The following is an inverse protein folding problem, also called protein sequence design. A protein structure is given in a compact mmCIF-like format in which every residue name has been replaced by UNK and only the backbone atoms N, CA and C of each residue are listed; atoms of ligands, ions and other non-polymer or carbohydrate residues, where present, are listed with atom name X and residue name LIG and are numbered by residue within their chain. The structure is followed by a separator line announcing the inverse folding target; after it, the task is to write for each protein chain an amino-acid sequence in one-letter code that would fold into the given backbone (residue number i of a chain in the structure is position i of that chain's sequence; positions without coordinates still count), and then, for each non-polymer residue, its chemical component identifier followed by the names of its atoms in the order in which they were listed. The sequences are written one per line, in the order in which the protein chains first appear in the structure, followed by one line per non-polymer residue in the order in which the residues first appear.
data_IF_679116633254
#
_entry.id   IF_679116633254
#
_cell.length_a   1.000
_cell.length_b   1.000
_cell.length_c   1.000
_cell.angle_alpha   90.00
_cell.angle_beta   90.00
_cell.angle_gamma   90.00
#
_symmetry.space_group_name_H-M   'P 1'
#
loop_
_entity.id
_entity.type
_entity.pdbx_description
1 polymer ?
#
# COMPACT_ATOMS: atom_id res chain seq x y z
N UNK A 1 23.27 -55.59 -32.46
CA UNK A 1 22.00 -55.51 -30.95
C UNK A 1 22.07 -54.95 -29.64
N UNK A 2 22.20 -53.23 -29.55
CA UNK A 2 21.89 -53.12 -28.40
C UNK A 2 20.84 -53.05 -28.19
N UNK A 3 19.86 -53.71 -27.05
CA UNK A 3 18.59 -52.94 -26.46
C UNK A 3 18.46 -52.10 -25.42
N UNK A 4 18.08 -50.76 -25.44
CA UNK A 4 18.34 -49.87 -24.87
C UNK A 4 17.29 -50.32 -23.80
N UNK A 5 17.34 -50.00 -22.68
CA UNK A 5 16.39 -50.01 -21.45
C UNK A 5 15.66 -48.39 -21.35
N UNK A 6 14.17 -48.50 -21.54
CA UNK A 6 13.33 -47.29 -21.15
C UNK A 6 12.69 -47.22 -19.70
N UNK A 7 13.53 -46.93 -18.94
CA UNK A 7 12.89 -46.79 -17.85
C UNK A 7 11.74 -45.69 -17.71
N UNK A 8 10.22 -46.12 -17.53
CA UNK A 8 9.26 -45.34 -17.22
C UNK A 8 9.50 -45.11 -15.83
N UNK A 9 9.65 -43.42 -15.50
CA UNK A 9 9.29 -43.26 -13.82
C UNK A 9 7.59 -42.75 -13.77
N UNK A 10 7.45 -44.12 -12.92
CA UNK A 10 5.79 -44.04 -12.38
C UNK A 10 6.15 -42.62 -11.59
N UNK A 11 5.06 -41.78 -11.22
CA UNK A 11 4.47 -40.67 -10.42
C UNK A 11 3.87 -41.35 -9.25
N UNK A 12 4.39 -41.70 -7.93
CA UNK A 12 3.57 -41.52 -7.03
C UNK A 12 2.14 -41.13 -6.77
N UNK A 13 1.65 -41.75 -6.44
CA UNK A 13 0.11 -41.59 -6.35
C UNK A 13 0.26 -40.86 -5.17
N UNK A 14 -0.75 -39.54 -4.58
CA UNK A 14 -0.74 -38.73 -3.56
C UNK A 14 -2.01 -39.81 -2.74
N UNK A 15 -1.96 -40.39 -1.99
CA UNK A 15 -3.52 -40.46 -0.98
C UNK A 15 -3.90 -39.33 -0.19
N UNK A 16 -5.19 -39.22 -0.16
CA UNK A 16 -5.61 -38.46 0.26
C UNK A 16 -5.34 -38.45 2.15
N UNK A 17 -4.75 -37.61 2.84
CA UNK A 17 -4.77 -37.46 4.29
C UNK A 17 -5.50 -36.51 4.39
N UNK A 18 -6.68 -36.73 4.66
CA UNK A 18 -7.73 -36.61 5.84
C UNK A 18 -7.33 -36.39 7.42
N UNK A 19 -6.90 -34.72 8.18
CA UNK A 19 -6.02 -34.71 9.21
C UNK A 19 -6.15 -33.01 9.33
N UNK A 20 -7.19 -33.01 9.21
CA UNK A 20 -7.20 -31.43 9.09
C UNK A 20 -8.11 -30.67 10.40
N UNK A 21 -8.72 -31.69 11.25
CA UNK A 21 -8.94 -30.73 12.51
C UNK A 21 -8.02 -30.32 13.93
N UNK A 22 -7.81 -29.51 14.54
CA UNK A 22 -7.60 -28.82 15.41
C UNK A 22 -6.27 -27.97 15.32
N UNK A 23 -6.67 -26.82 14.77
CA UNK A 23 -6.03 -25.24 15.17
C UNK A 23 -7.15 -24.30 14.95
N UNK A 24 -8.33 -24.75 15.68
CA UNK A 24 -9.56 -23.32 15.82
C UNK A 24 -10.01 -23.15 17.31
N UNK A 25 -9.17 -22.81 17.74
CA UNK A 25 -9.53 -22.38 19.26
C UNK A 25 -8.53 -22.18 20.06
N UNK A 26 -8.14 -20.41 19.34
CA UNK A 26 -7.07 -19.71 20.73
C UNK A 26 -6.93 -18.00 19.46
N UNK A 27 -8.17 -17.33 19.62
CA UNK A 27 -8.38 -16.38 19.42
C UNK A 27 -9.90 -15.70 19.82
N UNK A 28 -10.36 -15.98 20.62
CA UNK A 28 -11.44 -14.88 21.10
C UNK A 28 -11.26 -14.52 22.45
N UNK A 29 -11.09 -13.35 22.35
CA UNK A 29 -10.50 -12.43 23.45
C UNK A 29 -9.84 -11.55 23.53
N UNK A 30 -9.45 -10.45 22.21
CA UNK A 30 -9.15 -9.18 22.74
C UNK A 30 -9.86 -8.22 21.94
N UNK A 31 -11.27 -7.92 22.49
CA UNK A 31 -12.33 -6.73 22.56
C UNK A 31 -12.35 -5.81 21.68
N UNK A 32 -12.79 -5.25 20.47
CA UNK A 32 -13.50 -4.00 20.22
C UNK A 32 -12.72 -2.96 20.32
N UNK A 33 -12.26 -2.24 19.32
CA UNK A 33 -12.49 -1.13 19.04
C UNK A 33 -12.26 -0.64 16.87
N UNK A 34 -12.85 -0.21 16.21
CA UNK A 34 -12.84 0.43 15.15
C UNK A 34 -11.62 -0.23 13.89
N UNK A 35 -12.65 -0.55 12.80
CA UNK A 35 -12.58 0.24 11.88
C UNK A 35 -14.16 -0.48 11.17
N UNK A 36 -15.34 0.07 10.95
CA UNK A 36 -16.51 -0.30 9.96
C UNK A 36 -16.17 0.42 8.91
N UNK A 37 -16.63 -0.26 7.83
CA UNK A 37 -17.38 0.63 6.70
C UNK A 37 -16.52 1.19 6.00
N UNK A 38 -15.68 0.67 5.08
CA UNK A 38 -15.97 1.30 3.41
C UNK A 38 -16.99 0.64 2.66
N UNK A 39 -18.39 0.88 3.11
CA UNK A 39 -19.31 0.40 2.42
C UNK A 39 -19.54 0.84 0.80
N UNK A 40 -19.14 0.54 -0.30
CA UNK A 40 -19.30 0.40 -1.60
C UNK A 40 -19.76 2.37 -2.22
N UNK A 41 -18.94 2.89 -2.90
CA UNK A 41 -19.06 3.89 -3.69
C UNK A 41 -19.96 2.99 -4.65
N UNK A 42 -21.27 3.87 -4.85
CA UNK A 42 -21.67 3.54 -6.23
C UNK A 42 -21.09 3.78 -8.07
N UNK A 43 -20.77 3.27 -8.47
CA UNK A 43 -20.30 4.07 -9.65
C UNK A 43 -21.17 4.74 -10.29
N UNK A 44 -20.25 6.13 -10.96
CA UNK A 44 -21.89 7.10 -11.54
C UNK A 44 -21.87 6.36 -13.08
N UNK A 45 -23.64 6.23 -12.82
CA UNK A 45 -24.27 6.09 -13.75
C UNK A 45 -23.72 6.60 -15.20
N UNK A 46 -23.66 6.12 -16.24
CA UNK A 46 -23.66 6.72 -17.28
C UNK A 46 -24.22 7.97 -18.13
N UNK A 47 -25.55 8.20 -17.33
CA UNK A 47 -26.12 9.22 -17.34
C UNK A 47 -25.15 11.01 -16.77
N UNK A 48 -24.50 10.64 -16.38
CA UNK A 48 -23.96 11.53 -15.62
C UNK A 48 -22.51 12.07 -17.37
N UNK A 49 -22.56 11.28 -18.12
CA UNK A 49 -21.15 11.54 -19.03
C UNK A 49 -21.79 12.59 -20.16
N UNK A 50 -23.21 13.15 -20.43
CA UNK A 50 -24.43 13.52 -21.40
C UNK A 50 -24.22 14.77 -21.00
N UNK A 51 -24.26 15.13 -19.77
CA UNK A 51 -25.17 16.49 -19.16
C UNK A 51 -23.57 17.88 -19.04
N UNK A 52 -22.39 17.35 -19.36
CA UNK A 52 -20.96 18.28 -19.73
C UNK A 52 -21.02 18.17 -21.21
N UNK A 53 -21.63 18.18 -22.02
CA UNK A 53 -21.26 18.26 -23.48
C UNK A 53 -21.92 19.84 -24.12
N UNK A 54 -23.03 19.99 -23.27
CA UNK A 54 -24.03 21.24 -23.80
C UNK A 54 -23.29 22.82 -23.06
N UNK A 55 -22.72 22.73 -23.35
CA UNK A 55 -22.18 24.32 -22.08
C UNK A 55 -20.61 25.03 -22.85
N UNK A 56 -20.71 25.40 -24.18
CA UNK A 56 -19.21 25.74 -24.49
C UNK A 56 -19.54 26.37 -25.65
N UNK A 57 -20.86 27.28 -26.22
CA UNK A 57 -20.73 27.67 -26.92
C UNK A 57 -21.81 28.88 -27.01
N UNK A 58 -21.31 30.00 -26.22
CA UNK A 58 -21.93 31.62 -26.28
C UNK A 58 -20.56 32.70 -25.40
N UNK A 59 -20.13 33.86 -26.55
CA UNK A 59 -19.11 34.64 -26.84
C UNK A 59 -19.88 35.80 -25.57
N UNK A 60 -18.94 36.12 -24.67
CA UNK A 60 -18.62 37.65 -24.70
C UNK A 60 -19.75 38.47 -23.86
N UNK A 61 -19.97 38.38 -22.31
CA UNK A 61 -20.26 39.89 -21.63
C UNK A 61 -19.68 40.26 -20.46
N UNK A 62 -18.75 40.99 -20.77
CA UNK A 62 -19.05 42.17 -19.54
C UNK A 62 -18.82 41.98 -18.07
N UNK A 63 -17.54 41.91 -16.98
CA UNK A 63 -17.37 42.64 -15.76
C UNK A 63 -18.83 42.72 -14.77
N UNK A 64 -18.78 42.31 -13.77
CA UNK A 64 -19.05 42.20 -12.65
C UNK A 64 -18.89 41.43 -11.30
N UNK A 65 -17.58 41.31 -10.76
CA UNK A 65 -17.52 40.55 -9.92
C UNK A 65 -18.41 41.43 -8.34
N UNK A 66 -19.46 39.90 -7.96
CA UNK A 66 -20.17 40.51 -6.46
C UNK A 66 -19.78 40.52 -5.56
N UNK A 67 -19.26 41.39 -4.84
CA UNK A 67 -18.78 41.64 -3.07
C UNK A 67 -19.12 40.53 -2.69
N UNK A 68 -17.86 40.51 -1.67
CA UNK A 68 -17.69 39.10 -0.82
C UNK A 68 -18.54 39.38 0.16
N UNK A 69 -18.91 40.47 0.76
CA UNK A 69 -19.25 41.03 1.89
C UNK A 69 -20.87 40.37 2.80
N UNK A 70 -21.36 39.40 2.05
CA UNK A 70 -23.01 39.56 2.32
C UNK A 70 -23.00 37.77 2.58
N UNK A 71 -22.28 37.32 3.27
CA UNK A 71 -23.18 35.74 3.99
C UNK A 71 -22.78 35.25 5.44
N UNK A 72 -21.95 36.25 6.05
CA UNK A 72 -21.84 36.67 7.45
C UNK A 72 -22.85 36.78 8.71
N UNK A 73 -24.25 36.54 8.37
CA UNK A 73 -25.57 36.60 9.44
C UNK A 73 -26.51 35.66 9.32
N UNK A 74 -26.14 34.64 9.53
CA UNK A 74 -26.71 33.03 9.90
C UNK A 74 -25.76 32.54 11.05
N UNK A 75 -25.80 33.28 12.27
CA UNK A 75 -25.03 32.62 13.28
C UNK A 75 -26.56 31.77 13.63
N UNK A 76 -26.51 30.64 13.23
CA UNK A 76 -26.72 29.21 14.26
C UNK A 76 -26.52 29.15 15.49
N UNK A 77 -27.25 28.92 17.00
CA UNK A 77 -26.85 28.85 17.94
C UNK A 77 -25.71 28.21 18.60
N UNK A 78 -25.05 28.53 18.96
CA UNK A 78 -23.65 28.09 19.26
C UNK A 78 -23.51 26.52 19.71
N UNK A 79 -22.60 25.66 19.89
CA UNK A 79 -23.32 24.34 20.58
C UNK A 79 -22.37 24.60 21.66
N UNK A 80 -23.25 23.34 22.18
CA UNK A 80 -23.34 23.70 23.96
C UNK A 80 -21.62 23.50 24.29
N UNK A 81 -21.46 23.77 25.83
CA UNK A 81 -20.48 24.58 26.07
C UNK A 81 -19.69 22.93 26.69
N UNK A 82 -20.25 22.09 26.61
CA UNK A 82 -20.38 20.30 27.35
C UNK A 82 -19.47 19.89 26.47
N UNK A 83 -19.55 20.35 25.27
CA UNK A 83 -18.67 18.84 24.26
C UNK A 83 -17.38 19.72 23.91
N UNK A 84 -16.71 20.74 24.55
CA UNK A 84 -15.43 21.24 24.03
C UNK A 84 -14.37 20.52 24.70
N UNK A 85 -14.64 19.59 25.48
CA UNK A 85 -14.01 18.75 26.62
C UNK A 85 -13.67 17.08 26.13
N UNK A 86 -14.09 16.95 24.42
CA UNK A 86 -14.20 16.09 23.93
C UNK A 86 -13.28 15.84 22.43
N UNK A 87 -13.30 17.00 22.09
CA UNK A 87 -12.44 17.37 20.84
C UNK A 87 -10.82 17.54 20.93
N UNK A 88 -10.12 17.30 21.90
CA UNK A 88 -9.07 17.72 22.19
C UNK A 88 -7.94 16.19 22.98
N UNK A 89 -8.22 15.26 21.59
CA UNK A 89 -7.09 14.55 21.27
C UNK A 89 -6.46 14.49 20.29
N UNK A 90 -6.75 15.01 19.14
CA UNK A 90 -6.49 14.99 17.80
C UNK A 90 -5.75 16.21 17.12
N UNK A 91 -5.88 17.33 18.06
CA UNK A 91 -5.24 18.57 17.51
C UNK A 91 -3.62 18.08 18.12
N UNK A 92 -3.22 17.19 18.63
CA UNK A 92 -1.78 17.56 18.77
C UNK A 92 -1.00 16.35 17.01
N UNK A 93 -2.53 16.74 16.16
CA UNK A 93 -1.34 16.03 14.54
C UNK A 93 -0.94 18.06 14.32
N UNK A 94 0.00 17.85 14.98
CA UNK A 94 0.92 19.06 14.71
C UNK A 94 1.49 19.84 13.37
N UNK A 95 1.34 20.49 12.83
CA UNK A 95 1.89 20.86 11.48
C UNK A 95 3.29 21.43 12.27
N UNK A 96 4.03 20.28 12.76
CA UNK A 96 5.35 20.86 12.76
C UNK A 96 6.02 21.22 11.78
N UNK A 97 6.69 22.31 12.13
CA UNK A 97 7.68 23.26 10.79
C UNK A 97 9.00 22.18 10.60
N UNK A 98 8.63 22.58 9.03
CA UNK A 98 9.64 21.90 7.91
C UNK A 98 11.15 22.14 8.22
N UNK A 99 11.82 21.58 10.07
CA UNK A 99 13.18 21.16 9.46
C UNK A 99 12.94 20.08 8.53
N UNK A 100 13.21 19.91 7.03
CA UNK A 100 13.62 18.80 6.20
C UNK A 100 13.78 17.91 6.77
N UNK A 101 13.41 16.86 6.84
CA UNK A 101 13.99 15.73 7.68
C UNK A 101 15.45 15.81 7.17
N UNK A 102 16.43 15.09 7.88
CA UNK A 102 17.69 15.35 7.10
C UNK A 102 17.68 14.20 6.14
N UNK A 103 16.62 12.86 6.56
CA UNK A 103 16.59 11.47 5.74
C UNK A 103 16.11 12.38 4.24
N UNK A 104 14.35 12.92 4.04
CA UNK A 104 14.20 13.48 3.24
C UNK A 104 15.43 14.16 2.62
N UNK A 105 16.29 14.96 2.76
CA UNK A 105 17.43 16.09 1.83
C UNK A 105 18.26 14.52 1.42
N UNK A 106 18.56 13.86 2.02
CA UNK A 106 19.38 12.87 1.49
C UNK A 106 18.92 11.29 1.03
N UNK A 107 17.30 11.80 0.91
CA UNK A 107 16.72 10.75 -0.48
C UNK A 107 17.74 9.88 -1.28
N UNK A 108 17.63 10.76 -2.57
CA UNK A 108 19.10 10.37 -3.39
C UNK A 108 20.37 9.02 -3.07
N UNK A 109 20.22 10.24 -2.18
CA UNK A 109 21.70 9.22 -1.40
C UNK A 109 21.46 7.77 -1.30
N UNK A 110 20.34 7.92 -0.21
CA UNK A 110 20.10 6.93 0.48
C UNK A 110 19.67 5.63 -0.25
N UNK A 111 18.41 5.75 -1.06
CA UNK A 111 17.94 5.35 -2.11
C UNK A 111 19.11 4.47 -2.60
N UNK A 112 19.97 5.04 -3.43
CA UNK A 112 21.09 4.53 -4.30
C UNK A 112 22.16 3.77 -3.68
N UNK A 113 22.55 3.69 -1.77
CA UNK A 113 23.34 3.15 -1.08
C UNK A 113 22.57 1.66 -0.91
N UNK A 114 21.14 1.86 -0.56
CA UNK A 114 20.22 0.71 -0.94
C UNK A 114 19.73 -0.36 -1.46
N UNK A 115 19.35 0.34 -2.58
CA UNK A 115 18.76 -0.38 -3.40
C UNK A 115 19.97 -0.79 -5.09
N UNK A 116 20.39 0.45 -5.53
CA UNK A 116 21.54 0.47 -6.01
C UNK A 116 23.12 -0.46 -5.60
N UNK A 117 23.83 -0.08 -4.75
CA UNK A 117 25.27 -0.80 -4.65
C UNK A 117 24.52 -1.91 -3.48
N UNK A 118 23.12 -2.37 -3.19
CA UNK A 118 22.63 -3.45 -2.39
C UNK A 118 23.11 -3.32 -0.83
N UNK A 119 23.80 -1.93 -0.35
CA UNK A 119 24.49 -1.91 0.94
C UNK A 119 23.24 -2.92 2.16
N UNK A 120 23.64 -2.72 3.00
CA UNK A 120 23.33 -3.45 3.68
C UNK A 120 22.47 -2.80 4.95
N UNK A 121 21.31 -2.73 6.11
CA UNK A 121 20.72 -1.92 6.68
C UNK A 121 22.02 -1.33 7.52
N UNK A 122 22.97 -1.98 7.86
CA UNK A 122 24.06 -1.98 9.39
C UNK A 122 24.66 -0.78 8.40
N UNK A 123 25.36 -1.20 7.37
CA UNK A 123 25.94 -0.08 6.26
C UNK A 123 25.95 0.85 5.99
N UNK A 124 24.51 0.98 5.60
CA UNK A 124 23.87 2.32 5.12
C UNK A 124 24.31 3.40 6.71
N UNK A 125 23.51 2.99 7.83
CA UNK A 125 24.19 3.43 9.42
C UNK A 125 25.12 3.65 9.10
N UNK A 126 26.15 2.88 8.82
CA UNK A 126 27.67 3.22 9.29
C UNK A 126 28.01 4.47 8.65
N UNK A 127 27.80 4.63 7.25
CA UNK A 127 27.91 5.26 5.76
C UNK A 127 27.36 6.92 6.67
N UNK A 128 25.97 6.58 6.58
CA UNK A 128 24.99 8.48 6.96
C UNK A 128 25.88 8.53 8.32
N UNK A 129 26.50 7.65 9.03
CA UNK A 129 26.71 8.58 10.53
C UNK A 129 28.33 9.15 10.24
N UNK A 130 29.15 8.02 9.65
CA UNK A 130 30.66 8.55 9.42
C UNK A 130 31.03 9.84 8.48
N UNK A 131 30.26 9.70 7.20
CA UNK A 131 30.73 10.50 6.03
C UNK A 131 29.24 11.43 6.33
N UNK A 132 28.28 11.81 6.66
CA UNK A 132 26.63 12.35 6.50
C UNK A 132 26.94 13.04 7.86
N UNK A 133 27.25 12.74 8.74
CA UNK A 133 27.20 13.03 10.16
C UNK A 133 25.72 12.80 10.92
N UNK A 134 25.27 12.18 10.03
CA UNK A 134 24.05 11.62 10.57
C UNK A 134 23.93 11.60 11.97
N UNK A 135 22.53 11.81 12.94
CA UNK A 135 22.97 11.85 14.78
C UNK A 135 22.89 9.76 14.86
N UNK A 136 24.09 9.46 15.66
CA UNK A 136 23.93 8.01 15.98
C UNK A 136 22.54 7.37 16.77
N UNK A 137 21.62 6.58 16.17
CA UNK A 137 20.19 6.11 16.15
C UNK A 137 20.68 4.66 16.22
N UNK A 138 19.28 4.04 16.72
CA UNK A 138 18.83 2.57 16.40
C UNK A 138 19.09 1.93 14.94
N UNK A 139 19.23 0.85 14.58
CA UNK A 139 18.91 0.33 13.00
C UNK A 139 17.64 0.11 13.57
N UNK A 140 16.46 -0.03 14.46
CA UNK A 140 15.04 -0.12 14.26
C UNK A 140 14.81 1.51 13.22
N UNK A 141 15.34 2.28 14.34
CA UNK A 141 14.85 3.94 13.95
C UNK A 141 15.14 3.89 12.08
N UNK A 142 16.29 3.77 11.85
CA UNK A 142 16.61 3.72 10.65
C UNK A 142 15.63 2.83 9.54
N UNK A 143 15.09 1.48 9.83
CA UNK A 143 14.30 0.88 9.50
C UNK A 143 13.43 1.63 8.88
N UNK A 144 12.74 2.22 10.25
CA UNK A 144 11.32 2.62 10.39
C UNK A 144 11.39 3.78 9.52
N UNK A 145 12.39 4.47 9.26
CA UNK A 145 12.41 6.17 8.58
C UNK A 145 12.59 5.82 6.96
N UNK A 146 13.19 4.91 6.37
CA UNK A 146 13.36 4.10 5.25
C UNK A 146 11.93 3.69 4.76
N UNK A 147 11.49 3.09 5.10
CA UNK A 147 9.93 2.41 5.03
C UNK A 147 9.21 3.26 5.04
N UNK A 148 8.66 3.98 5.80
CA UNK A 148 7.66 5.14 6.48
C UNK A 148 8.01 6.57 5.51
N UNK A 149 8.98 6.75 5.45
CA UNK A 149 9.12 8.18 5.54
C UNK A 149 9.90 8.21 3.42
N UNK A 150 10.90 7.60 3.26
CA UNK A 150 11.64 7.02 2.34
C UNK A 150 10.59 6.73 1.17
N UNK A 151 9.94 5.42 1.87
CA UNK A 151 9.04 4.35 0.98
C UNK A 151 10.32 3.34 0.41
N UNK A 152 11.12 3.61 1.04
CA UNK A 152 12.08 2.38 0.19
C UNK A 152 11.72 1.18 0.38
N UNK A 153 12.11 -0.05 -0.10
CA UNK A 153 11.40 -1.10 0.55
C UNK A 153 12.18 -2.28 -0.51
N UNK A 154 12.79 -3.24 -0.01
CA UNK A 154 13.85 -4.09 -0.40
C UNK A 154 12.85 -5.15 -1.48
N UNK A 155 12.22 -5.29 -0.77
CA UNK A 155 11.15 -6.82 -0.92
C UNK A 155 9.10 -6.00 -0.79
N UNK A 156 8.67 -6.81 -1.18
CA UNK A 156 7.25 -6.65 -1.26
C UNK A 156 6.24 -7.62 0.05
N UNK A 157 5.63 -7.12 0.48
CA UNK A 157 5.15 -7.78 2.31
C UNK A 157 4.74 -8.88 1.22
N UNK A 158 4.67 -9.98 2.27
CA UNK A 158 3.50 -11.34 2.31
C UNK A 158 2.42 -11.06 1.85
N UNK A 159 1.46 -9.77 2.24
CA UNK A 159 0.23 -9.03 1.53
C UNK A 159 -0.22 -8.68 0.29
N UNK A 160 0.83 -8.50 0.13
CA UNK A 160 0.91 -7.64 -1.11
C UNK A 160 0.60 -8.88 -2.33
N UNK A 161 1.39 -10.30 -1.95
CA UNK A 161 1.43 -11.08 -3.29
C UNK A 161 -0.06 -11.37 -3.54
N UNK A 162 -0.89 -11.35 -2.94
CA UNK A 162 -2.39 -11.72 -3.69
C UNK A 162 -3.06 -10.67 -4.78
N UNK A 163 -2.79 -9.63 -4.04
CA UNK A 163 -2.99 -8.28 -4.76
C UNK A 163 -2.72 -8.06 -6.43
N UNK A 164 -1.16 -8.78 -6.23
CA UNK A 164 -0.22 -8.81 -7.77
C UNK A 164 -0.98 -10.03 -8.63
N UNK A 165 -1.39 -11.15 -7.42
CA UNK A 165 -1.82 -11.99 -8.49
C UNK A 165 -3.24 -12.09 -8.92
N UNK A 166 -3.89 -11.40 -7.96
CA UNK A 166 -5.32 -11.18 -8.57
C UNK A 166 -5.20 -9.87 -9.94
N UNK A 167 -4.06 -9.39 -9.51
CA UNK A 167 -4.31 -7.70 -10.87
C UNK A 167 -3.82 -8.73 -12.25
N UNK A 168 -2.99 -10.09 -12.28
CA UNK A 168 -2.41 -10.86 -13.19
C UNK A 168 -3.52 -11.38 -13.92
N UNK A 169 -4.20 -12.09 -13.04
CA UNK A 169 -5.52 -13.07 -12.92
C UNK A 169 -6.62 -11.98 -14.21
N UNK A 170 -6.86 -10.95 -13.69
CA UNK A 170 -7.88 -9.98 -14.06
C UNK A 170 -6.73 -8.77 -15.98
N UNK A 171 -5.93 -9.37 -15.75
CA UNK A 171 -4.95 -8.76 -17.00
C UNK A 171 -5.12 -10.25 -17.95
N UNK A 172 -6.01 -10.79 -17.88
CA UNK A 172 -6.06 -12.13 -18.66
C UNK A 172 -4.75 -12.98 -18.99
N UNK A 173 -3.91 -12.91 -17.77
CA UNK A 173 -2.76 -13.56 -17.46
C UNK A 173 -1.59 -12.44 -18.63
N UNK A 174 -1.85 -11.43 -18.93
CA UNK A 174 -0.56 -11.19 -19.37
C UNK A 174 0.34 -10.43 -18.10
N UNK A 175 1.75 -10.85 -18.55
CA UNK A 175 2.46 -10.01 -17.78
C UNK A 175 3.25 -8.16 -17.84
N UNK A 176 2.49 -7.93 -17.08
CA UNK A 176 2.29 -6.21 -16.79
C UNK A 176 3.01 -6.20 -16.01
N UNK A 177 4.28 -5.22 -16.28
CA UNK A 177 5.23 -4.60 -16.16
C UNK A 177 4.98 -4.44 -14.06
N UNK A 178 5.79 -4.76 -13.30
CA UNK A 178 5.71 -5.03 -12.09
C UNK A 178 7.05 -4.03 -11.68
N UNK A 179 6.68 -3.40 -10.62
CA UNK A 179 7.44 -1.59 -10.38
C UNK A 179 7.43 -1.72 -9.01
N UNK A 180 9.09 -1.94 -8.37
CA UNK A 180 8.69 -1.77 -6.58
C UNK A 180 10.21 -0.37 -6.66
N UNK A 181 9.39 0.35 -6.34
CA UNK A 181 10.29 1.62 -5.99
C UNK A 181 11.29 2.30 -7.50
N UNK A 182 10.33 2.03 -8.31
CA UNK A 182 10.80 2.19 -9.91
C UNK A 182 11.75 1.51 -10.54
N UNK A 183 12.19 0.45 -10.21
CA UNK A 183 12.67 -0.40 -10.17
C UNK A 183 11.90 -1.65 -11.09
N UNK A 184 12.17 -1.89 -12.31
CA UNK A 184 11.23 -3.10 -12.60
C UNK A 184 11.69 -4.60 -12.01
N UNK A 185 10.47 -5.12 -11.54
CA UNK A 185 10.74 -6.48 -10.97
C UNK A 185 10.92 -7.49 -12.48
N UNK A 186 11.51 -8.26 -11.97
CA UNK A 186 11.45 -9.45 -12.87
C UNK A 186 10.25 -10.74 -12.47
N UNK A 187 9.32 -11.15 -13.74
CA UNK A 187 8.24 -11.75 -13.38
C UNK A 187 8.93 -13.62 -13.00
N UNK A 188 10.06 -13.70 -13.72
CA UNK A 188 10.40 -14.98 -13.04
C UNK A 188 10.40 -15.10 -10.98
N UNK A 189 10.90 -13.61 -10.48
CA UNK A 189 10.94 -13.93 -9.39
C UNK A 189 9.91 -13.70 -8.30
N UNK A 190 9.01 -12.90 -9.08
CA UNK A 190 7.50 -12.51 -8.77
C UNK A 190 6.62 -14.06 -8.84
N UNK A 191 6.91 -14.62 -9.83
CA UNK A 191 6.03 -15.90 -9.53
C UNK A 191 6.69 -17.13 -8.59
N UNK A 192 7.67 -16.71 -8.73
CA UNK A 192 8.48 -17.90 -7.18
C UNK A 192 7.86 -17.51 -5.80
N UNK A 193 7.83 -16.01 -5.65
CA UNK A 193 7.11 -15.65 -4.17
C UNK A 193 5.51 -15.70 -4.08
N UNK A 194 4.76 -15.52 -5.49
CA UNK A 194 3.45 -15.57 -5.24
C UNK A 194 2.96 -17.20 -5.12
N UNK A 195 3.68 -18.41 -5.63
CA UNK A 195 3.84 -19.64 -4.95
C UNK A 195 4.23 -19.63 -3.34
N UNK A 196 5.53 -18.84 -2.95
CA UNK A 196 5.35 -19.12 -1.81
C UNK A 196 4.41 -18.47 -0.39
N UNK A 197 3.80 -17.28 -1.05
CA UNK A 197 3.20 -16.76 -0.12
C UNK A 197 1.47 -17.41 -0.06
N UNK A 198 1.00 -18.52 -0.63
CA UNK A 198 0.01 -19.21 -0.92
C UNK A 198 -1.41 -18.17 -1.42
N UNK A 199 -0.70 -17.24 -2.47
CA UNK A 199 -1.86 -16.28 -2.90
C UNK A 199 -3.19 -17.14 -3.76
N UNK A 200 -2.31 -18.22 -4.61
CA UNK A 200 -3.51 -18.78 -5.33
C UNK A 200 -4.83 -19.26 -4.33
N UNK A 201 -4.53 -19.82 -3.04
CA UNK A 201 -5.49 -20.40 -2.29
C UNK A 201 -6.16 -19.30 -1.65
N UNK A 202 -6.06 -17.92 -1.53
CA UNK A 202 -6.74 -16.88 -1.14
C UNK A 202 -7.58 -16.74 -1.93
N UNK A 203 -7.62 -16.77 -3.07
CA UNK A 203 -8.67 -16.34 -4.20
C UNK A 203 -9.83 -17.48 -4.12
N UNK A 204 -9.42 -18.59 -3.57
CA UNK A 204 -10.16 -19.60 -4.36
C UNK A 204 -11.41 -19.93 -2.69
N UNK A 205 -10.72 -19.08 -1.49
CA UNK A 205 -11.71 -19.15 -0.44
C UNK A 205 -12.57 -18.14 -0.23
N UNK A 206 -12.97 -17.18 -0.93
CA UNK A 206 -13.90 -15.73 -0.99
C UNK A 206 -15.13 -16.48 -2.26
N UNK A 207 -15.29 -17.18 -2.92
CA UNK A 207 -16.31 -17.29 -3.50
C UNK A 207 -17.41 -18.36 -3.30
N UNK A 208 -17.35 -18.71 -2.29
CA UNK A 208 -18.13 -19.83 -1.73
C UNK A 208 -18.89 -19.77 -0.07
N UNK A 209 -19.35 -17.74 -0.18
CA UNK A 209 -20.40 -17.87 0.69
C UNK A 209 -21.33 -16.77 0.12
#
# INVERSE_FOLDING_TARGET
LQQGDHHRYSSPKISSVSGLESWRRREQNCTLCSLRLYKRWPLPSKAWAEHLGQRLTSPLISNRLPSIDSCLDKLSPGPPPSLLHCLLPLAQRLPACKMDDIFTQHRPLIKRLYQEERKSLKQVKEILESEYQFPESSLAFYEIKLRDLLGVRKKFKKEDWPVIYQHHLNSNRKYTALYLDGVKFPWKKAWKEIRRSGAREATIGESMD
#
